data_IF_746009954910
#
_entry.id   IF_746009954910
#
_cell.length_a   1.000
_cell.length_b   1.000
_cell.length_c   1.000
_cell.angle_alpha   90.00
_cell.angle_beta   90.00
_cell.angle_gamma   90.00
#
_symmetry.space_group_name_H-M   'P 1'
#
loop_
_entity.id
_entity.type
_entity.pdbx_description
1 polymer ?
#
# COMPACT_ATOMS: atom_id res chain seq x y z
N UNK A 1 11.30 45.83 25.08
CA UNK A 1 10.55 44.56 24.64
C UNK A 1 10.68 43.79 26.08
N UNK A 2 10.13 43.05 26.51
CA UNK A 2 10.01 42.38 27.92
C UNK A 2 10.33 41.17 27.57
N UNK A 3 12.24 41.09 28.13
CA UNK A 3 12.00 39.37 28.22
C UNK A 3 11.95 38.31 28.67
N UNK A 4 11.02 38.75 29.47
CA UNK A 4 9.72 37.60 30.49
C UNK A 4 8.96 37.22 29.14
N UNK A 5 8.20 38.31 28.46
CA UNK A 5 7.07 37.79 27.51
C UNK A 5 7.58 36.67 26.52
N UNK A 6 9.25 37.15 26.24
CA UNK A 6 9.52 35.84 25.35
C UNK A 6 10.21 34.71 26.05
N UNK A 7 10.20 34.25 27.09
CA UNK A 7 10.90 33.38 27.97
C UNK A 7 9.34 32.33 28.50
N UNK A 8 8.26 33.01 28.47
CA UNK A 8 6.58 32.56 28.85
C UNK A 8 6.51 31.75 27.68
N UNK A 9 6.86 32.46 26.22
CA UNK A 9 6.57 31.73 25.06
C UNK A 9 7.04 30.55 24.29
N UNK A 10 8.33 30.47 25.21
CA UNK A 10 9.75 28.87 25.23
C UNK A 10 9.21 28.39 25.91
N UNK A 11 8.65 27.87 26.72
CA UNK A 11 8.58 26.94 28.16
C UNK A 11 6.83 26.15 27.79
N UNK A 12 6.60 25.76 26.82
CA UNK A 12 5.38 25.07 25.69
C UNK A 12 6.52 24.17 25.29
N UNK A 13 7.89 23.61 25.73
CA UNK A 13 7.79 22.32 25.68
C UNK A 13 7.89 21.39 26.89
N UNK A 14 7.25 21.71 27.73
CA UNK A 14 7.47 20.73 28.74
C UNK A 14 6.47 19.63 28.21
N UNK A 15 6.90 18.49 27.46
CA UNK A 15 5.91 17.47 27.76
C UNK A 15 5.58 17.28 28.53
N UNK A 16 4.60 17.40 29.09
CA UNK A 16 3.98 16.78 30.17
C UNK A 16 3.60 15.57 30.07
N UNK A 17 3.91 14.70 31.35
CA UNK A 17 2.93 13.56 31.14
C UNK A 17 1.73 13.98 31.80
N UNK A 18 0.45 14.35 31.24
CA UNK A 18 -0.36 14.81 31.44
C UNK A 18 -1.33 13.39 31.79
N UNK A 19 -1.77 13.30 32.87
CA UNK A 19 -2.99 12.02 33.57
C UNK A 19 -3.79 12.38 32.45
N UNK A 20 -4.18 11.24 31.96
CA UNK A 20 -5.39 11.08 31.41
C UNK A 20 -6.58 11.56 31.48
N UNK A 21 -7.26 12.53 30.83
CA UNK A 21 -8.31 13.29 31.56
C UNK A 21 -9.38 12.46 32.02
N UNK A 22 -10.32 12.58 33.05
CA UNK A 22 -11.58 11.86 33.32
C UNK A 22 -11.93 11.31 31.85
N UNK A 23 -12.47 12.07 31.24
CA UNK A 23 -13.52 12.29 30.32
C UNK A 23 -12.71 11.23 29.16
N UNK A 24 -11.44 11.46 29.07
CA UNK A 24 -10.71 10.87 28.03
C UNK A 24 -10.57 9.28 28.04
N UNK A 25 -11.04 8.83 29.25
CA UNK A 25 -10.56 7.54 30.30
C UNK A 25 -12.25 6.91 29.97
N UNK A 26 -13.37 7.75 29.94
CA UNK A 26 -14.70 7.32 30.09
C UNK A 26 -14.77 7.08 28.47
N UNK A 27 -14.39 7.87 27.39
CA UNK A 27 -14.18 7.47 26.52
C UNK A 27 -14.05 6.28 25.80
N UNK A 28 -12.62 6.26 26.55
CA UNK A 28 -11.71 5.22 25.54
C UNK A 28 -12.31 3.78 26.59
N UNK A 29 -12.98 3.57 27.81
CA UNK A 29 -13.78 2.36 28.41
C UNK A 29 -15.01 2.23 27.55
N UNK A 30 -15.65 3.70 26.66
CA UNK A 30 -16.49 3.09 26.62
C UNK A 30 -16.47 2.69 24.58
N UNK A 31 -15.69 3.14 24.20
CA UNK A 31 -15.17 2.59 23.19
C UNK A 31 -14.78 1.07 22.90
N UNK A 32 -13.62 1.27 23.31
CA UNK A 32 -12.74 -0.21 23.36
C UNK A 32 -13.03 -1.10 24.58
N UNK A 33 -14.04 -0.72 25.62
CA UNK A 33 -14.79 -1.51 26.62
C UNK A 33 -13.40 -2.40 27.33
N UNK A 34 -12.65 -0.97 27.82
CA UNK A 34 -11.36 -1.27 28.93
C UNK A 34 -12.03 -0.58 30.03
N UNK A 35 -11.05 -1.78 30.58
CA UNK A 35 -11.05 -1.27 32.38
C UNK A 35 -10.41 0.62 32.58
N UNK A 36 -10.49 1.19 33.95
CA UNK A 36 -9.89 2.43 33.96
C UNK A 36 -8.91 2.43 33.76
N UNK A 37 -8.09 1.49 34.89
CA UNK A 37 -6.76 1.40 34.86
C UNK A 37 -5.68 1.06 33.00
N UNK A 38 -6.96 -0.01 32.32
CA UNK A 38 -5.96 -0.15 30.91
C UNK A 38 -6.59 1.21 30.22
N UNK A 39 -7.37 1.56 30.12
CA UNK A 39 -7.73 3.00 28.89
C UNK A 39 -7.20 3.51 29.69
N UNK A 40 -6.51 4.30 30.94
CA UNK A 40 -5.57 5.35 31.16
C UNK A 40 -3.59 4.97 30.81
N UNK A 41 -3.69 3.92 30.89
CA UNK A 41 -2.35 3.29 30.22
C UNK A 41 -2.44 3.63 29.04
N UNK A 42 -3.31 2.82 28.22
CA UNK A 42 -3.25 2.51 26.65
C UNK A 42 -3.34 4.46 25.89
N UNK A 43 -4.06 4.90 27.15
CA UNK A 43 -3.82 6.82 26.45
C UNK A 43 -1.85 6.98 26.46
N UNK A 44 -1.84 7.01 27.20
CA UNK A 44 -0.60 7.22 27.97
C UNK A 44 0.52 6.99 27.06
N UNK A 45 0.44 5.46 26.73
CA UNK A 45 1.65 4.54 25.94
C UNK A 45 1.21 5.65 24.39
N UNK A 46 0.04 5.58 23.75
CA UNK A 46 -0.36 6.38 22.61
C UNK A 46 -0.09 7.64 22.77
N UNK A 47 0.21 8.63 23.73
CA UNK A 47 0.24 9.52 23.59
C UNK A 47 2.19 9.60 23.11
N UNK A 48 2.88 8.69 24.27
CA UNK A 48 4.13 8.61 24.05
C UNK A 48 4.82 8.09 22.82
N UNK A 49 3.72 7.37 22.07
CA UNK A 49 4.53 7.35 20.66
C UNK A 49 4.61 7.96 20.12
N UNK A 50 5.87 8.37 19.26
CA UNK A 50 6.27 9.49 18.60
C UNK A 50 5.87 8.36 16.98
N UNK A 51 5.75 7.57 16.92
CA UNK A 51 5.78 6.80 15.77
C UNK A 51 4.16 5.94 15.17
N UNK A 52 2.81 6.91 16.34
CA UNK A 52 1.46 6.35 16.28
C UNK A 52 1.68 7.10 14.82
N UNK A 53 -0.07 6.28 14.58
CA UNK A 53 -0.55 6.76 13.23
C UNK A 53 -1.46 7.72 13.90
N UNK A 54 -1.17 9.04 13.24
CA UNK A 54 -1.59 10.49 12.94
C UNK A 54 -2.75 10.38 12.30
N UNK A 55 -3.72 10.94 11.90
CA UNK A 55 -4.73 11.28 11.35
C UNK A 55 -4.60 12.40 10.70
N UNK A 56 -4.45 12.92 9.67
CA UNK A 56 -4.26 14.38 9.27
C UNK A 56 -5.56 15.37 9.45
N UNK A 57 -5.31 16.77 9.50
CA UNK A 57 -6.31 17.26 10.40
C UNK A 57 -6.91 17.44 8.68
N UNK A 58 -6.63 17.45 7.81
CA UNK A 58 -7.74 17.25 6.56
C UNK A 58 -8.16 16.24 6.91
N UNK A 59 -7.82 14.78 6.49
CA UNK A 59 -8.72 13.14 7.26
C UNK A 59 -9.65 13.47 8.45
N UNK A 60 -9.27 14.28 9.55
CA UNK A 60 -10.60 14.36 10.54
C UNK A 60 -11.55 15.06 10.05
N UNK A 61 -11.28 16.10 9.05
CA UNK A 61 -12.24 17.12 8.64
C UNK A 61 -13.26 16.08 7.68
N UNK A 62 -12.83 15.47 7.06
CA UNK A 62 -13.89 14.27 6.21
C UNK A 62 -14.39 13.26 7.57
N UNK A 63 -14.01 12.52 8.01
CA UNK A 63 -14.67 12.21 9.28
C UNK A 63 -15.01 12.27 10.70
N UNK A 64 -14.76 13.13 10.69
CA UNK A 64 -15.22 13.86 12.24
C UNK A 64 -16.86 14.14 12.68
N UNK A 65 -17.31 14.10 11.76
CA UNK A 65 -18.96 14.25 11.88
C UNK A 65 -19.54 12.95 12.10
N UNK A 66 -18.91 11.89 11.31
CA UNK A 66 -19.81 10.37 11.55
C UNK A 66 -18.76 10.00 13.05
N UNK A 67 -17.34 10.16 12.93
CA UNK A 67 -16.86 9.95 14.09
C UNK A 67 -17.36 9.78 15.51
N UNK A 68 -17.59 11.65 15.45
CA UNK A 68 -18.08 12.09 16.71
C UNK A 68 -19.53 11.24 17.30
N UNK A 69 -20.16 10.73 16.13
CA UNK A 69 -21.64 10.63 16.04
C UNK A 69 -21.64 8.83 16.75
N UNK A 70 -20.08 8.40 16.91
CA UNK A 70 -19.63 7.16 17.13
C UNK A 70 -19.46 7.34 18.42
N UNK A 71 -18.95 8.89 18.79
CA UNK A 71 -18.35 8.85 20.29
C UNK A 71 -16.96 9.28 19.88
N UNK A 72 -16.12 9.05 18.65
CA UNK A 72 -14.48 9.39 18.77
C UNK A 72 -14.66 10.79 18.74
N UNK A 73 -13.03 10.94 19.26
CA UNK A 73 -12.45 12.11 18.98
C UNK A 73 -11.38 11.95 18.07
N UNK A 74 -10.31 12.62 17.69
CA UNK A 74 -9.39 12.87 17.13
C UNK A 74 -8.18 11.53 17.13
N UNK A 75 -8.41 11.76 18.94
CA UNK A 75 -6.97 10.73 19.06
C UNK A 75 -7.76 9.46 19.48
N UNK A 76 -8.76 9.55 19.67
CA UNK A 76 -9.54 7.83 20.25
C UNK A 76 -9.50 7.06 18.57
N UNK A 77 -9.81 8.24 17.72
CA UNK A 77 -10.35 7.51 16.56
C UNK A 77 -8.92 7.50 15.89
N UNK A 78 -7.43 8.25 16.12
CA UNK A 78 -5.89 7.66 15.62
C UNK A 78 -5.76 6.34 16.11
N UNK A 79 -5.78 6.14 17.42
CA UNK A 79 -5.79 4.74 18.20
C UNK A 79 -6.54 3.58 18.29
N UNK A 80 -7.87 3.83 17.23
CA UNK A 80 -8.83 2.74 16.81
C UNK A 80 -8.01 2.23 15.61
N UNK A 81 -7.61 3.50 14.39
CA UNK A 81 -6.33 3.09 13.49
C UNK A 81 -5.54 2.07 13.78
N UNK A 82 -4.62 2.51 14.80
CA UNK A 82 -3.52 1.42 15.40
C UNK A 82 -3.68 0.33 15.67
N UNK A 83 -5.26 -0.10 16.18
CA UNK A 83 -5.18 -1.00 16.89
C UNK A 83 -5.35 -3.08 15.54
N UNK A 84 -4.48 -3.47 15.38
CA UNK A 84 -4.68 -5.04 14.74
C UNK A 84 -6.85 -5.25 14.95
N UNK A 85 -7.45 -5.40 13.52
CA UNK A 85 -8.04 -5.17 13.19
C UNK A 85 -8.92 -6.52 14.04
N UNK A 86 -9.39 -6.23 15.76
CA UNK A 86 -9.86 -6.90 15.93
C UNK A 86 -11.29 -6.63 16.39
N UNK A 87 -12.25 -7.86 15.77
CA UNK A 87 -13.82 -8.23 16.70
C UNK A 87 -14.58 -7.03 16.69
N UNK A 88 -15.73 -6.50 15.37
CA UNK A 88 -16.88 -5.72 15.72
C UNK A 88 -17.60 -6.68 16.61
N UNK A 89 -18.53 -6.34 17.61
CA UNK A 89 -19.62 -7.04 17.79
C UNK A 89 -20.37 -7.08 17.37
N UNK A 90 -21.13 -7.93 16.82
CA UNK A 90 -22.20 -8.77 15.68
C UNK A 90 -22.67 -7.50 14.91
N UNK A 91 -23.47 -7.49 13.84
CA UNK A 91 -23.73 -8.83 13.13
C UNK A 91 -23.83 -8.74 11.76
N UNK A 92 -23.22 -9.35 10.92
CA UNK A 92 -24.10 -9.60 9.89
C UNK A 92 -22.64 -11.27 9.31
N UNK A 93 -23.54 -12.09 9.12
CA UNK A 93 -22.48 -13.28 9.13
C UNK A 93 -22.16 -13.39 7.01
N UNK A 94 -20.44 -13.40 7.41
CA UNK A 94 -20.04 -12.93 5.92
C UNK A 94 -19.24 -14.02 6.26
N UNK A 95 -19.05 -15.11 5.53
CA UNK A 95 -17.83 -16.14 5.11
C UNK A 95 -16.88 -15.53 5.67
N UNK A 96 -15.87 -16.20 6.43
CA UNK A 96 -14.31 -16.07 6.99
C UNK A 96 -13.33 -16.63 6.03
N UNK A 97 -13.18 -15.95 4.62
CA UNK A 97 -12.19 -16.55 3.78
C UNK A 97 -11.07 -15.82 4.66
N UNK A 98 -10.32 -16.92 5.45
CA UNK A 98 -8.76 -16.09 6.02
C UNK A 98 -7.78 -15.76 4.72
N UNK A 99 -8.21 -14.45 4.71
CA UNK A 99 -6.48 -13.85 4.28
C UNK A 99 -5.56 -14.15 4.45
N UNK A 100 -4.91 -15.02 3.90
CA UNK A 100 -3.51 -15.17 4.39
C UNK A 100 -2.86 -14.12 4.48
N UNK A 101 -2.04 -13.50 6.08
CA UNK A 101 -1.51 -12.13 6.07
C UNK A 101 -0.15 -12.11 4.92
N UNK A 102 -0.32 -11.40 3.85
CA UNK A 102 0.89 -10.96 3.01
C UNK A 102 2.12 -11.18 3.90
N UNK A 103 3.35 -11.79 3.58
CA UNK A 103 4.72 -11.91 4.17
C UNK A 103 5.25 -10.05 4.07
N UNK A 104 5.38 -9.43 5.58
CA UNK A 104 5.87 -7.87 5.18
C UNK A 104 7.22 -7.90 5.12
N UNK A 105 7.75 -7.16 4.03
CA UNK A 105 9.23 -7.47 3.41
C UNK A 105 9.20 -5.41 3.75
N UNK A 106 10.58 -5.38 3.98
CA UNK A 106 11.26 -4.30 3.87
C UNK A 106 13.01 -3.89 3.01
N UNK A 107 12.86 -2.32 3.02
CA UNK A 107 14.35 -2.18 2.51
C UNK A 107 14.90 -1.36 4.07
N UNK A 108 15.98 -2.46 4.28
CA UNK A 108 16.54 -2.02 5.25
C UNK A 108 17.87 -0.89 4.54
N UNK A 109 17.76 0.54 5.19
CA UNK A 109 19.25 1.27 4.63
C UNK A 109 20.52 0.63 5.26
N UNK A 110 21.66 0.45 4.27
CA UNK A 110 22.51 -0.22 4.53
C UNK A 110 23.48 1.32 4.95
N UNK A 111 23.85 1.15 6.27
CA UNK A 111 24.28 2.36 7.35
C UNK A 111 24.83 1.44 8.58
N UNK A 112 25.51 2.10 8.91
CA UNK A 112 26.49 2.01 10.38
C UNK A 112 27.05 0.63 10.24
N UNK A 113 26.46 0.12 11.16
CA UNK A 113 27.24 -1.76 11.70
C UNK A 113 26.22 -2.70 10.31
N UNK A 114 25.70 -2.11 9.55
CA UNK A 114 25.30 -3.05 8.81
C UNK A 114 25.34 -2.36 7.25
N UNK A 115 26.56 -1.92 7.31
CA UNK A 115 26.72 -0.55 5.23
C UNK A 115 26.90 -1.50 4.98
N UNK A 116 27.60 -3.05 4.93
CA UNK A 116 28.10 -3.85 3.96
C UNK A 116 26.84 -4.94 4.14
N UNK A 117 25.82 -6.06 2.88
CA UNK A 117 25.23 -7.16 2.52
C UNK A 117 25.35 -8.03 3.71
N UNK A 118 26.98 -8.14 3.65
CA UNK A 118 27.83 -9.27 4.05
C UNK A 118 27.52 -9.38 6.09
N UNK A 119 27.93 -7.84 6.81
CA UNK A 119 27.33 -7.88 7.83
C UNK A 119 25.68 -8.14 8.36
N UNK A 120 24.96 -8.00 7.44
CA UNK A 120 23.60 -8.13 7.49
C UNK A 120 23.81 -9.63 7.43
N UNK A 121 24.61 -10.47 7.02
CA UNK A 121 24.63 -12.36 6.88
C UNK A 121 25.31 -12.68 8.18
N UNK A 122 25.74 -11.65 8.94
CA UNK A 122 26.71 -12.24 10.18
C UNK A 122 25.23 -12.14 11.57
N UNK A 123 23.89 -11.87 11.50
CA UNK A 123 23.25 -12.29 12.08
C UNK A 123 22.13 -13.07 11.64
N UNK A 124 23.00 -13.90 10.64
CA UNK A 124 22.95 -15.07 9.94
C UNK A 124 21.10 -15.87 9.48
N UNK A 125 20.96 -16.74 8.72
CA UNK A 125 20.09 -17.53 7.37
C UNK A 125 19.87 -16.84 6.50
N UNK A 126 20.57 -17.29 5.32
CA UNK A 126 21.02 -16.60 3.98
C UNK A 126 19.60 -16.81 3.24
N UNK A 127 18.90 -15.70 3.37
CA UNK A 127 17.31 -15.53 3.12
C UNK A 127 17.90 -15.01 1.68
N UNK A 128 17.47 -15.75 0.44
CA UNK A 128 17.68 -15.43 -1.08
C UNK A 128 17.67 -13.54 -1.19
N UNK A 129 16.78 -12.96 -0.43
CA UNK A 129 16.05 -11.60 -0.82
C UNK A 129 17.42 -10.84 -0.28
N UNK A 130 18.19 -11.47 0.27
CA UNK A 130 19.43 -10.35 0.80
C UNK A 130 20.38 -9.81 -0.23
N UNK A 131 20.13 -10.69 -1.59
CA UNK A 131 21.19 -10.34 -2.69
C UNK A 131 20.47 -8.75 -3.71
N UNK A 132 19.44 -8.75 -3.08
CA UNK A 132 18.51 -7.60 -3.68
C UNK A 132 19.29 -6.26 -3.01
N UNK A 133 20.11 -5.85 -4.13
CA UNK A 133 20.86 -4.27 -3.34
C UNK A 133 19.83 -3.51 -4.33
N UNK A 134 19.24 -2.39 -3.68
CA UNK A 134 18.82 -1.21 -4.22
C UNK A 134 19.62 0.33 -4.00
N UNK A 135 19.84 0.43 -4.98
CA UNK A 135 20.62 1.95 -4.69
C UNK A 135 20.06 3.21 -5.16
N UNK A 136 20.15 4.32 -4.57
CA UNK A 136 19.37 5.60 -4.94
C UNK A 136 20.53 6.62 -4.61
N UNK A 137 19.75 8.08 -4.45
CA UNK A 137 20.69 9.13 -3.75
C UNK A 137 19.67 9.87 -2.89
N UNK A 138 19.91 10.06 -1.91
CA UNK A 138 19.34 10.95 -0.80
C UNK A 138 18.97 12.59 -1.00
N UNK A 139 18.36 13.04 -0.43
CA UNK A 139 18.07 14.48 -0.55
C UNK A 139 19.57 15.68 -0.53
N UNK A 140 19.89 15.35 -0.08
CA UNK A 140 21.62 15.54 -0.80
C UNK A 140 22.38 15.55 -1.22
N UNK A 141 21.80 14.72 -2.31
CA UNK A 141 22.33 13.78 -3.45
C UNK A 141 23.54 12.45 -3.34
N UNK A 142 23.59 12.33 -1.61
CA UNK A 142 24.93 11.58 -1.30
C UNK A 142 23.91 9.91 -1.70
N UNK A 143 24.97 8.90 -2.12
CA UNK A 143 24.50 7.95 -2.59
C UNK A 143 23.67 6.85 -1.33
N UNK A 144 22.60 6.31 -1.64
CA UNK A 144 21.94 5.48 -0.09
C UNK A 144 21.31 4.01 -1.24
N UNK A 145 22.19 3.17 0.14
CA UNK A 145 22.03 1.70 -0.33
C UNK A 145 20.88 1.06 0.37
N UNK A 146 20.34 0.41 0.07
CA UNK A 146 19.59 -0.54 0.37
C UNK A 146 19.43 -2.20 0.48
N UNK A 147 19.08 -3.07 1.39
CA UNK A 147 19.24 -4.60 1.13
C UNK A 147 17.06 -4.74 1.59
N UNK A 148 16.95 -5.98 0.86
CA UNK A 148 15.89 -6.59 1.14
C UNK A 148 15.52 -7.56 1.96
N UNK A 149 14.90 -7.21 3.25
CA UNK A 149 14.67 -8.05 4.53
C UNK A 149 13.36 -8.76 4.34
N UNK A 150 12.69 -9.81 5.15
CA UNK A 150 11.76 -10.06 5.33
C UNK A 150 11.09 -9.43 7.06
N UNK A 151 9.50 -9.35 7.62
CA UNK A 151 9.98 -9.30 8.84
C UNK A 151 10.22 -10.00 9.97
N UNK A 152 10.78 -11.38 9.87
CA UNK A 152 11.57 -12.04 10.81
C UNK A 152 12.93 -11.57 10.85
N UNK A 153 13.35 -11.16 9.46
CA UNK A 153 15.51 -10.47 9.67
C UNK A 153 14.70 -9.39 10.25
N UNK A 154 14.10 -8.60 10.08
CA UNK A 154 13.97 -7.13 10.92
C UNK A 154 14.14 -7.18 12.28
N UNK A 155 13.22 -8.04 12.34
CA UNK A 155 13.42 -8.15 14.17
C UNK A 155 13.74 -8.73 14.52
N UNK A 156 14.71 -9.89 14.10
CA UNK A 156 15.82 -10.07 14.55
C UNK A 156 16.86 -9.13 14.82
N UNK A 157 17.26 -8.21 13.74
CA UNK A 157 17.94 -7.02 13.84
C UNK A 157 17.89 -6.20 15.21
N UNK A 158 16.61 -6.13 15.32
CA UNK A 158 16.51 -5.09 16.64
C UNK A 158 16.72 -5.86 17.51
N UNK A 159 15.94 -6.94 17.77
CA UNK A 159 16.63 -7.87 19.02
C UNK A 159 18.09 -7.78 19.32
N UNK A 160 18.75 -8.05 18.08
CA UNK A 160 20.51 -8.03 18.27
C UNK A 160 20.88 -6.69 18.81
N UNK A 161 20.00 -5.74 18.27
CA UNK A 161 20.64 -4.30 18.26
C UNK A 161 20.53 -4.08 19.98
N UNK A 162 18.87 -4.80 20.50
CA UNK A 162 18.94 -4.24 21.67
C UNK A 162 20.03 -5.22 22.57
N UNK A 163 20.53 -6.44 22.60
CA UNK A 163 21.18 -7.42 23.43
C UNK A 163 22.65 -6.76 23.22
N UNK A 164 22.96 -6.40 22.34
CA UNK A 164 24.06 -5.12 22.52
C UNK A 164 24.28 -3.94 23.08
N UNK A 165 22.87 -3.71 23.46
CA UNK A 165 22.68 -2.13 24.17
C UNK A 165 23.34 -1.25 22.88
N UNK A 166 23.35 -1.02 21.64
CA UNK A 166 23.52 -0.23 20.19
C UNK A 166 22.60 0.70 20.56
N UNK A 167 23.66 2.11 20.49
CA UNK A 167 22.90 3.19 20.36
C UNK A 167 22.33 3.24 18.82
N UNK A 168 22.64 2.66 17.93
CA UNK A 168 22.43 2.81 16.18
C UNK A 168 21.14 2.51 16.17
N UNK A 169 20.10 3.08 15.50
CA UNK A 169 18.54 2.78 15.28
C UNK A 169 18.91 2.45 13.71
N UNK A 170 18.20 1.34 13.14
CA UNK A 170 18.59 0.93 11.45
C UNK A 170 17.38 1.53 11.02
N UNK A 171 17.36 2.15 9.60
CA UNK A 171 16.33 2.69 9.17
C UNK A 171 15.48 1.46 8.69
N UNK A 172 14.45 0.97 8.72
CA UNK A 172 13.49 0.11 7.51
C UNK A 172 11.94 0.89 6.91
N UNK A 173 12.21 0.72 5.46
CA UNK A 173 11.43 1.31 4.79
C UNK A 173 10.54 -0.09 4.35
N UNK A 174 9.06 0.23 4.21
CA UNK A 174 8.21 -0.95 3.59
C UNK A 174 8.28 -1.15 2.33
N UNK A 175 8.51 -2.09 2.16
CA UNK A 175 8.57 -2.23 0.50
C UNK A 175 7.14 -3.60 -0.05
N UNK A 176 6.09 -2.49 -0.14
CA UNK A 176 5.00 -2.78 -0.84
C UNK A 176 5.38 -2.60 -2.12
N UNK A 177 4.30 -4.02 -3.05
CA UNK A 177 4.53 -4.07 -4.75
C UNK A 177 3.27 -4.35 -4.72
N UNK A 178 2.53 -4.54 -5.62
CA UNK A 178 1.04 -4.53 -6.29
C UNK A 178 2.01 -5.99 -7.18
N UNK A 179 1.06 -7.17 -7.17
CA UNK A 179 0.99 -8.26 -7.27
C UNK A 179 0.59 -8.45 -8.60
N UNK A 180 2.12 -9.41 -9.46
CA UNK A 180 1.72 -9.18 -11.02
C UNK A 180 2.04 -11.26 -11.14
N UNK A 181 0.91 -11.65 -11.16
CA UNK A 181 0.64 -12.87 -10.77
C UNK A 181 0.19 -14.01 -11.76
N UNK A 182 0.79 -13.39 -13.38
CA UNK A 182 -0.08 -13.69 -14.43
C UNK A 182 -0.31 -15.24 -14.61
N UNK A 183 -0.90 -15.89 -14.42
CA UNK A 183 -1.38 -17.46 -15.26
C UNK A 183 -0.66 -17.81 -16.78
N UNK A 184 0.00 -18.82 -16.85
CA UNK A 184 0.26 -19.27 -18.38
C UNK A 184 -0.60 -20.45 -18.97
N UNK A 185 -1.55 -20.84 -17.90
CA UNK A 185 -2.13 -21.66 -18.50
C UNK A 185 -3.91 -21.34 -18.64
N UNK A 186 -4.14 -20.08 -17.67
CA UNK A 186 -5.94 -19.65 -17.39
C UNK A 186 -5.42 -18.21 -18.13
N UNK A 187 -6.55 -17.39 -18.01
CA UNK A 187 -6.97 -15.99 -17.89
C UNK A 187 -6.88 -15.18 -16.98
N UNK A 188 -6.29 -16.07 -15.90
CA UNK A 188 -6.53 -15.45 -14.42
C UNK A 188 -5.27 -14.83 -14.00
N UNK A 189 -4.74 -13.53 -13.51
CA UNK A 189 -6.03 -12.80 -13.68
C UNK A 189 -6.29 -11.87 -14.45
N UNK A 190 -7.81 -11.56 -14.94
CA UNK A 190 -8.00 -10.60 -16.03
C UNK A 190 -9.36 -9.90 -15.44
N UNK A 191 -9.79 -8.60 -15.52
CA UNK A 191 -10.48 -7.50 -14.64
C UNK A 191 -11.68 -8.03 -15.41
N UNK A 192 -12.74 -8.38 -14.57
CA UNK A 192 -14.08 -8.71 -14.74
C UNK A 192 -14.22 -9.83 -15.14
N UNK A 193 -13.57 -11.05 -14.73
CA UNK A 193 -13.61 -12.40 -14.86
C UNK A 193 -12.96 -13.18 -14.21
N UNK A 194 -14.28 -14.05 -13.36
CA UNK A 194 -13.67 -15.59 -12.45
C UNK A 194 -12.93 -16.33 -13.19
N UNK A 195 -11.57 -16.20 -13.95
CA UNK A 195 -11.27 -16.67 -14.52
C UNK A 195 -11.00 -18.42 -14.00
N UNK A 196 -11.31 -18.61 -12.50
CA UNK A 196 -10.49 -19.75 -11.78
C UNK A 196 -11.26 -20.93 -12.34
N UNK A 197 -13.01 -20.88 -12.24
CA UNK A 197 -13.75 -21.99 -12.97
C UNK A 197 -13.70 -22.82 -14.12
N UNK A 198 -13.65 -23.66 -13.84
CA UNK A 198 -13.41 -24.97 -15.18
C UNK A 198 -14.02 -24.35 -16.60
N UNK A 199 -14.81 -24.09 -17.01
CA UNK A 199 -15.20 -23.43 -18.08
C UNK A 199 -14.34 -22.65 -18.78
N UNK A 200 -13.61 -21.74 -17.72
CA UNK A 200 -12.57 -20.70 -18.52
C UNK A 200 -11.03 -21.37 -18.38
N UNK A 201 -11.14 -22.32 -17.92
CA UNK A 201 -9.55 -22.97 -18.04
C UNK A 201 -9.33 -23.53 -20.01
N UNK A 202 -8.73 -23.46 -20.24
CA UNK A 202 -8.10 -23.63 -21.62
C UNK A 202 -8.12 -24.63 -21.67
N UNK A 203 -8.21 -25.43 -22.89
CA UNK A 203 -8.74 -27.34 -23.29
C UNK A 203 -7.31 -27.15 -24.04
N UNK A 204 -6.93 -28.16 -23.42
CA UNK A 204 -5.43 -28.69 -23.89
C UNK A 204 -4.97 -29.08 -25.05
N UNK A 205 -5.86 -28.70 -26.02
CA UNK A 205 -5.92 -28.95 -27.71
C UNK A 205 -5.83 -27.85 -28.37
N UNK A 206 -5.23 -26.68 -27.94
CA UNK A 206 -4.75 -25.59 -29.24
C UNK A 206 -3.25 -25.71 -28.32
N UNK A 207 -2.58 -25.43 -29.29
CA UNK A 207 -0.58 -24.96 -29.23
C UNK A 207 -1.30 -23.77 -27.69
N UNK A 208 -0.70 -24.17 -26.64
CA UNK A 208 -0.61 -23.86 -25.78
C UNK A 208 0.34 -21.99 -25.65
N UNK A 209 1.11 -22.38 -26.41
CA UNK A 209 2.72 -21.40 -27.02
C UNK A 209 1.66 -20.00 -27.87
N UNK A 210 0.29 -20.12 -28.40
CA UNK A 210 -0.60 -19.38 -29.01
C UNK A 210 -1.71 -18.68 -28.91
N UNK A 211 -2.07 -19.05 -27.69
CA UNK A 211 -3.50 -18.71 -27.05
C UNK A 211 -3.00 -17.37 -26.66
N UNK A 212 -3.51 -16.04 -28.16
CA UNK A 212 -3.68 -14.89 -27.86
C UNK A 212 -4.21 -14.27 -26.42
N UNK A 213 -5.32 -14.95 -26.14
CA UNK A 213 -6.52 -14.53 -24.67
C UNK A 213 -5.07 -14.88 -23.07
N UNK A 214 -4.28 -15.24 -23.20
CA UNK A 214 -3.27 -15.06 -22.53
C UNK A 214 -2.20 -14.24 -22.47
N UNK A 215 -2.03 -13.31 -23.04
CA UNK A 215 -1.64 -12.00 -23.71
C UNK A 215 -2.05 -10.83 -22.53
N UNK A 216 -0.99 -10.21 -21.97
CA UNK A 216 0.26 -10.20 -21.89
C UNK A 216 0.79 -11.07 -21.18
N UNK A 217 2.11 -11.66 -21.19
CA UNK A 217 2.31 -12.53 -20.71
C UNK A 217 3.36 -12.15 -19.27
N UNK A 218 3.97 -12.61 -18.07
CA UNK A 218 4.37 -12.32 -16.90
C UNK A 218 5.96 -11.31 -17.24
N UNK A 219 6.38 -11.77 -18.14
CA UNK A 219 7.70 -10.77 -18.45
C UNK A 219 7.72 -10.00 -20.07
N UNK A 220 6.39 -9.82 -20.64
CA UNK A 220 6.04 -9.25 -21.98
C UNK A 220 6.66 -8.01 -22.09
N UNK A 221 7.36 -7.35 -22.74
CA UNK A 221 7.66 -5.83 -23.08
C UNK A 221 7.72 -5.69 -24.78
N UNK A 222 7.65 -4.79 -25.39
CA UNK A 222 6.84 -3.56 -24.48
C UNK A 222 5.26 -4.21 -24.24
N UNK A 223 4.61 -3.59 -23.00
CA UNK A 223 2.93 -3.89 -22.41
C UNK A 223 2.58 -2.68 -22.79
N UNK A 224 1.20 -2.57 -22.69
CA UNK A 224 -0.35 -1.51 -22.63
C UNK A 224 -0.27 -1.32 -21.04
N UNK A 225 -0.41 -0.42 -20.52
CA UNK A 225 -1.00 -0.28 -19.27
C UNK A 225 -2.47 1.18 -19.03
N UNK A 226 -3.28 0.66 -18.82
CA UNK A 226 -4.43 1.40 -18.63
C UNK A 226 -4.05 2.02 -17.01
N UNK A 227 -4.36 3.34 -17.09
CA UNK A 227 -4.47 4.06 -15.85
C UNK A 227 -5.65 5.13 -15.49
N UNK A 228 -6.16 5.02 -14.29
CA UNK A 228 -7.50 5.86 -13.91
C UNK A 228 -7.47 6.72 -13.46
N UNK A 229 -6.57 7.00 -12.54
CA UNK A 229 -5.90 7.52 -11.16
C UNK A 229 -4.72 8.16 -11.27
N UNK A 230 -3.88 8.41 -10.37
CA UNK A 230 -3.25 9.34 -10.22
C UNK A 230 -1.71 9.22 -11.37
N UNK A 231 -1.84 7.86 -11.70
CA UNK A 231 -0.51 7.18 -13.06
C UNK A 231 -1.31 8.02 -14.37
N UNK A 232 -2.76 8.67 -14.22
CA UNK A 232 -3.23 9.19 -15.34
C UNK A 232 -1.93 10.82 -15.56
N UNK A 233 -1.71 11.33 -14.44
CA UNK A 233 -0.66 12.40 -14.28
C UNK A 233 0.48 12.63 -15.00
N UNK A 234 0.77 13.29 -16.23
CA UNK A 234 2.12 13.29 -16.72
C UNK A 234 3.65 13.13 -15.93
N UNK A 235 2.79 14.34 -14.85
CA UNK A 235 4.14 14.64 -14.05
C UNK A 235 4.52 13.55 -13.58
N UNK A 236 2.97 12.75 -12.22
CA UNK A 236 3.50 11.53 -11.33
C UNK A 236 4.38 10.54 -12.36
N UNK A 237 3.79 9.74 -13.40
CA UNK A 237 4.42 9.12 -14.14
C UNK A 237 6.14 9.57 -14.75
N UNK A 238 6.30 10.89 -15.02
CA UNK A 238 8.00 11.34 -15.34
C UNK A 238 8.27 11.21 -14.23
N UNK A 239 8.28 11.64 -13.17
CA UNK A 239 9.09 11.62 -11.66
C UNK A 239 9.15 10.33 -11.15
N UNK A 240 8.30 9.31 -11.43
CA UNK A 240 8.21 7.71 -10.97
C UNK A 240 9.12 6.92 -11.84
N UNK A 241 9.07 7.08 -12.81
CA UNK A 241 9.81 6.37 -14.29
C UNK A 241 11.09 6.98 -14.69
N UNK A 242 11.03 8.17 -14.63
CA UNK A 242 12.59 8.83 -14.76
C UNK A 242 12.54 9.55 -16.19
N UNK A 243 11.39 9.23 -17.09
CA UNK A 243 10.99 9.56 -18.54
C UNK A 243 11.08 10.89 -18.71
N UNK A 244 10.83 11.62 -20.53
CA UNK A 244 10.31 12.73 -21.06
C UNK A 244 9.10 13.14 -20.29
N UNK A 245 8.18 13.58 -21.94
CA UNK A 245 6.84 14.22 -21.69
C UNK A 245 6.38 13.01 -21.43
N UNK A 246 5.45 12.01 -21.06
CA UNK A 246 4.46 10.90 -21.36
C UNK A 246 3.64 10.87 -22.60
N UNK A 247 3.86 10.53 -23.51
CA UNK A 247 2.96 10.48 -24.36
C UNK A 247 1.14 9.39 -24.12
N UNK A 248 0.40 9.96 -23.54
CA UNK A 248 -0.73 8.98 -23.33
C UNK A 248 -1.56 8.86 -24.56
N UNK A 249 -2.39 7.63 -24.18
CA UNK A 249 -3.82 7.19 -25.55
C UNK A 249 -5.08 7.34 -24.45
N UNK A 250 -5.28 8.45 -24.82
CA UNK A 250 -6.88 8.37 -24.29
C UNK A 250 -7.56 6.84 -24.56
N UNK A 251 -8.18 6.29 -23.36
CA UNK A 251 -8.43 5.01 -23.48
C UNK A 251 -9.48 4.64 -22.42
N UNK A 252 -10.48 2.91 -22.86
CA UNK A 252 -11.62 2.95 -22.08
C UNK A 252 -11.19 1.08 -21.82
N UNK A 253 -11.89 0.72 -20.45
CA UNK A 253 -11.78 -0.53 -20.28
C UNK A 253 -12.48 -1.33 -19.54
N UNK A 254 -13.61 -2.16 -19.91
CA UNK A 254 -14.76 -2.64 -19.64
C UNK A 254 -14.44 -4.05 -18.05
N UNK A 255 -15.48 -4.13 -17.48
CA UNK A 255 -15.47 -5.50 -16.79
C UNK A 255 -14.81 -4.94 -15.49
N UNK A 256 -15.12 -3.94 -14.99
CA UNK A 256 -14.36 -3.21 -13.70
C UNK A 256 -15.08 -1.99 -13.28
N UNK A 257 -15.76 -1.23 -12.18
CA UNK A 257 -16.06 -0.52 -11.74
C UNK A 257 -14.98 0.39 -10.89
N UNK A 258 -15.49 1.64 -10.93
CA UNK A 258 -14.30 2.62 -10.17
C UNK A 258 -15.11 2.86 -8.73
N UNK A 259 -14.42 2.56 -7.83
CA UNK A 259 -15.35 2.93 -6.15
C UNK A 259 -14.44 4.04 -5.73
N UNK A 260 -14.53 4.66 -4.20
CA UNK A 260 -13.54 5.38 -3.93
C UNK A 260 -13.23 4.18 -2.57
N UNK A 261 -12.06 4.40 -2.50
CA UNK A 261 -11.36 4.11 -1.00
C UNK A 261 -10.60 5.03 -0.23
N UNK A 262 -10.80 5.17 1.13
CA UNK A 262 -10.19 6.40 1.87
C UNK A 262 -11.02 7.66 1.54
N UNK A 263 -12.44 7.55 0.92
CA UNK A 263 -12.82 9.22 0.27
C UNK A 263 -12.04 9.91 -0.08
N UNK A 264 -10.93 9.83 -0.84
CA UNK A 264 -10.38 10.36 -2.13
C UNK A 264 -9.28 9.44 -3.03
N UNK A 265 -9.32 7.86 -2.80
CA UNK A 265 -8.22 7.28 -3.85
C UNK A 265 -9.49 6.27 -4.78
N UNK A 266 -9.06 6.79 -6.05
CA UNK A 266 -9.64 5.81 -6.71
C UNK A 266 -9.15 4.50 -7.15
N UNK A 267 -10.27 3.96 -6.45
CA UNK A 267 -10.29 2.10 -6.55
C UNK A 267 -11.10 1.29 -7.69
N UNK A 268 -10.12 0.79 -8.60
CA UNK A 268 -10.78 -0.14 -9.55
C UNK A 268 -10.85 -1.57 -8.85
N UNK A 269 -12.16 -1.86 -9.25
CA UNK A 269 -12.89 -3.59 -8.88
C UNK A 269 -13.42 -4.20 -9.72
N UNK A 270 -13.84 -5.38 -9.61
CA UNK A 270 -14.23 -6.18 -10.99
C UNK A 270 -15.61 -5.75 -10.93
N UNK A 271 -16.41 -5.58 -11.88
CA UNK A 271 -17.76 -4.98 -11.69
C UNK A 271 -19.01 -7.13 -12.14
N UNK A 272 -19.89 -6.62 -11.83
CA UNK A 272 -21.12 -7.89 -11.76
C UNK A 272 -20.67 -7.79 -13.14
N UNK A 273 -21.33 -9.25 -13.65
CA UNK A 273 -21.25 -9.53 -15.05
C UNK A 273 -22.32 -8.94 -15.74
N UNK A 274 -23.70 -8.23 -15.56
CA UNK A 274 -24.72 -7.44 -15.60
C UNK A 274 -23.93 -6.22 -16.14
N UNK A 275 -23.04 -5.46 -15.61
CA UNK A 275 -22.62 -4.37 -15.81
C UNK A 275 -21.96 -4.26 -16.52
N UNK A 276 -22.62 -3.32 -17.43
CA UNK A 276 -21.83 -2.84 -19.09
C UNK A 276 -20.71 -2.05 -19.35
N UNK A 277 -21.07 -0.77 -17.76
CA UNK A 277 -19.77 -0.14 -17.99
C UNK A 277 -18.65 -0.03 -18.52
N UNK A 278 -18.33 1.33 -19.04
CA UNK A 278 -16.94 1.69 -19.19
C UNK A 278 -16.22 2.33 -18.43
N UNK A 279 -14.89 2.25 -18.11
CA UNK A 279 -14.05 3.56 -17.51
C UNK A 279 -13.19 4.00 -18.42
N UNK A 280 -13.11 5.43 -18.16
CA UNK A 280 -12.41 6.22 -19.08
C UNK A 280 -11.11 6.58 -17.77
N UNK A 281 -10.11 6.46 -18.99
CA UNK A 281 -8.57 6.59 -18.34
C UNK A 281 -7.72 7.32 -19.58
N UNK A 282 -6.67 6.03 -19.45
CA UNK A 282 -5.04 6.48 -20.45
C UNK A 282 -4.22 5.30 -20.85
N UNK A 283 -4.02 5.23 -21.66
CA UNK A 283 -3.41 3.76 -22.04
C UNK A 283 -1.67 4.79 -22.00
N UNK A 284 -1.05 3.78 -21.89
CA UNK A 284 0.66 4.54 -21.41
C UNK A 284 1.16 2.80 -22.02
N UNK A 285 2.38 3.02 -22.89
CA UNK A 285 3.57 2.08 -23.19
C UNK A 285 4.47 2.17 -21.93
N UNK A 286 4.38 0.60 -21.16
CA UNK A 286 5.60 0.34 -20.65
C UNK A 286 6.65 -0.09 -21.54
N UNK A 287 7.96 -0.07 -21.72
CA UNK A 287 8.60 -0.49 -22.14
C UNK A 287 9.76 -1.62 -21.66
N UNK A 288 9.75 -1.60 -20.57
CA UNK A 288 10.82 -2.45 -19.53
C UNK A 288 10.42 -2.54 -18.17
N UNK A 289 10.97 -3.84 -17.69
CA UNK A 289 10.77 -4.14 -16.61
C UNK A 289 10.94 -3.49 -15.14
N UNK A 290 11.85 -2.42 -15.09
CA UNK A 290 12.43 -1.20 -14.01
C UNK A 290 11.22 -0.30 -14.01
N UNK A 291 10.43 0.23 -15.47
CA UNK A 291 9.68 0.86 -15.19
C UNK A 291 7.98 0.51 -15.03
N UNK A 292 7.98 -0.87 -15.12
CA UNK A 292 6.78 -1.62 -14.36
C UNK A 292 6.94 -2.00 -13.09
N UNK A 293 8.33 -2.39 -12.15
CA UNK A 293 8.82 -2.29 -10.96
C UNK A 293 8.24 -1.16 -10.40
N UNK A 294 8.50 0.11 -10.67
CA UNK A 294 8.62 1.22 -10.18
C UNK A 294 7.04 1.49 -10.16
N UNK A 295 6.24 1.17 -11.18
CA UNK A 295 4.42 1.12 -11.03
C UNK A 295 3.97 0.29 -10.02
N UNK A 296 4.22 -0.86 -9.90
CA UNK A 296 4.21 -1.36 -8.81
C UNK A 296 4.23 -1.35 -7.68
N UNK A 297 5.66 -0.34 -6.77
CA UNK A 297 5.96 -0.27 -6.12
C UNK A 297 5.14 1.50 -5.72
N UNK A 298 4.58 2.05 -6.58
CA UNK A 298 3.64 3.23 -6.24
C UNK A 298 2.14 2.82 -6.10
N UNK A 299 1.69 1.75 -6.40
CA UNK A 299 0.39 1.21 -6.15
C UNK A 299 0.43 0.78 -4.99
N UNK A 300 1.53 0.17 -4.59
CA UNK A 300 1.96 -0.77 -3.53
C UNK A 300 1.25 -2.05 -3.29
N UNK A 301 0.97 -2.85 -2.29
CA UNK A 301 0.20 -4.22 -2.32
C UNK A 301 -1.22 -4.17 -2.01
N UNK A 302 -1.86 -2.83 -2.15
CA UNK A 302 -3.22 -2.17 -1.89
C UNK A 302 -3.84 -2.63 -3.11
N UNK A 303 -2.95 -2.94 -4.41
CA UNK A 303 -3.56 -3.48 -5.90
C UNK A 303 -2.78 -4.69 -6.00
N UNK A 304 -3.60 -5.15 -7.53
CA UNK A 304 -2.68 -5.90 -8.01
C UNK A 304 -2.81 -6.03 -9.43
N UNK A 305 -1.70 -6.73 -10.15
CA UNK A 305 -1.43 -6.37 -11.87
C UNK A 305 -2.43 -7.42 -12.26
N UNK A 306 -3.37 -6.95 -13.34
CA UNK A 306 -4.44 -8.04 -13.78
C UNK A 306 -4.39 -7.48 -15.57
N UNK A 307 -4.75 -8.96 -16.04
CA UNK A 307 -4.63 -8.45 -17.51
C UNK A 307 -6.17 -7.74 -17.95
N UNK A 308 -6.78 -6.73 -19.03
CA UNK A 308 -7.87 -6.19 -19.37
C UNK A 308 -7.56 -5.46 -20.61
N UNK A 309 -8.79 -5.79 -21.35
CA UNK A 309 -9.02 -5.20 -22.82
C UNK A 309 -9.13 -3.76 -22.50
N UNK A 310 -8.12 -2.61 -23.36
CA UNK A 310 -8.12 -1.42 -23.67
C UNK A 310 -8.72 -1.32 -24.99
N UNK A 311 -9.49 -0.15 -24.77
CA UNK A 311 -10.53 -0.02 -26.16
C UNK A 311 -9.52 1.56 -26.25
N UNK A 312 -8.88 1.95 -27.35
CA UNK A 312 -8.36 3.30 -27.63
C UNK A 312 -9.50 4.21 -28.14
N UNK A 313 -9.35 5.06 -27.81
CA UNK A 313 -9.90 6.43 -28.20
C UNK A 313 -9.57 6.94 -29.63
N UNK A 314 -10.13 7.31 -30.91
CA UNK A 314 -9.88 7.79 -32.41
C UNK A 314 -9.72 6.63 -33.22
N UNK A 315 -9.23 5.73 -32.56
CA UNK A 315 -8.94 4.18 -33.66
C UNK A 315 -10.46 3.66 -33.48
N UNK A 316 -10.62 3.45 -34.63
CA UNK A 316 -12.13 2.66 -34.46
C UNK A 316 -12.07 1.29 -34.09
N UNK A 317 -12.36 0.48 -33.58
CA UNK A 317 -12.50 -0.54 -32.75
C UNK A 317 -10.82 -1.68 -32.52
N UNK A 318 -9.78 -0.71 -32.43
CA UNK A 318 -8.88 -0.87 -31.46
C UNK A 318 -8.74 -1.31 -30.46
N UNK A 319 -9.19 -2.70 -30.11
CA UNK A 319 -9.04 -3.52 -28.57
C UNK A 319 -7.77 -4.21 -28.56
N UNK A 320 -7.16 -3.46 -27.69
CA UNK A 320 -5.59 -3.85 -27.80
C UNK A 320 -5.55 -4.72 -25.90
N UNK A 321 -4.96 -5.74 -25.77
CA UNK A 321 -4.43 -6.63 -24.59
C UNK A 321 -3.53 -5.67 -23.51
N UNK A 322 -3.62 -5.29 -22.56
CA UNK A 322 -3.07 -4.53 -21.65
C UNK A 322 -3.04 -5.56 -19.95
N UNK A 323 -3.16 -4.49 -19.32
CA UNK A 323 -2.89 -4.52 -17.65
C UNK A 323 -2.99 -3.47 -17.14
N UNK A 324 -3.56 -3.50 -16.20
CA UNK A 324 -4.20 -2.61 -14.87
C UNK A 324 -4.14 -2.86 -13.93
N UNK A 325 -3.99 -1.90 -12.71
CA UNK A 325 -4.31 -2.06 -11.24
C UNK A 325 -5.28 -2.37 -10.78
N UNK A 326 -5.63 -3.30 -9.85
CA UNK A 326 -6.86 -3.46 -9.64
C UNK A 326 -7.00 -3.78 -8.05
N UNK A 327 -7.69 -3.06 -7.41
CA UNK A 327 -7.72 -2.77 -5.71
C UNK A 327 -8.22 -4.05 -5.16
N UNK A 328 -7.67 -4.73 -4.38
CA UNK A 328 -7.44 -5.90 -3.74
C UNK A 328 -8.48 -5.49 -1.95
N UNK A 329 -8.86 -4.42 -1.85
CA UNK A 329 -8.97 -4.07 -0.71
C UNK A 329 -10.94 -4.24 -1.03
N UNK A 330 -11.77 -3.45 0.24
CA UNK A 330 -13.02 -3.27 0.01
C UNK A 330 -13.03 -2.13 -0.18
N UNK A 331 -13.82 -1.40 -1.46
CA UNK A 331 -14.61 0.04 -1.22
C UNK A 331 -15.61 0.41 -0.24
N UNK A 332 -15.02 1.70 -0.28
CA UNK A 332 -15.83 2.46 0.19
C UNK A 332 -17.52 1.99 -0.28
N UNK A 333 -18.72 2.40 0.26
CA UNK A 333 -19.47 1.78 0.07
C UNK A 333 -20.29 3.01 -0.96
#
# INVERSE_FOLDING_TARGET
>A
MDLLHELESMVITQQDNIEPKYDDIKRWQSLFGYTYSDASQRIQDHRSNSARVQVSDLHWEIVHAEKEDQGYDKESYEYSCSLPRAQRPHGAEKSTKTKKKKPSIYLLKLEGPFSTSENVKIAHSASSMLRSRFTGTDDNGAPASFCKVDGATSKMILDHLSDVESTFQPTFIGYSRAEKALSTTSMHPTLGSEATLPHHRLSFESDLESDQRLLPTQDQYPVWYFFYGTLSDPSVLKNLIGIGEPVYSAAKVRGGRLGTWGGKYKALVDAPAYETGCIEGHAFLITNKDQEDALQCYETDSYEVVRCMIELEGQKDEKIRGLTFRFIGDTDP
#
